data_IF_906168007491
#
_entry.id   IF_906168007491
#
_cell.length_a   1.000
_cell.length_b   1.000
_cell.length_c   1.000
_cell.angle_alpha   90.00
_cell.angle_beta   90.00
_cell.angle_gamma   90.00
#
_symmetry.space_group_name_H-M   'P 1'
#
loop_
_entity.id
_entity.type
_entity.pdbx_description
1 polymer ?
#
# COMPACT_ATOMS: atom_id res chain seq x y z
N UNK A 1 18.63 -0.02 39.79
CA UNK A 1 18.06 1.40 38.88
C UNK A 1 16.86 1.35 38.05
N UNK A 2 16.03 1.95 38.62
CA UNK A 2 14.39 1.83 39.24
C UNK A 2 13.38 1.55 38.49
N UNK A 3 12.92 0.58 38.83
CA UNK A 3 11.14 0.36 38.45
C UNK A 3 10.42 1.41 38.22
N UNK A 4 10.81 2.88 39.22
CA UNK A 4 9.80 4.03 38.94
C UNK A 4 9.77 4.61 37.41
N UNK A 5 10.03 4.26 36.86
CA UNK A 5 9.51 4.67 35.42
C UNK A 5 8.00 4.13 34.64
N UNK A 6 7.39 3.47 35.54
CA UNK A 6 6.46 2.84 34.86
C UNK A 6 5.04 3.24 35.78
N UNK A 7 5.23 3.82 36.70
CA UNK A 7 4.32 4.38 37.44
C UNK A 7 3.78 5.89 37.36
N UNK A 8 3.79 5.84 36.14
CA UNK A 8 3.04 7.61 35.43
C UNK A 8 2.37 7.40 34.17
N UNK A 9 2.51 6.00 32.90
CA UNK A 9 1.78 5.88 32.05
C UNK A 9 0.49 5.36 31.84
N UNK A 10 -0.55 6.56 32.30
CA UNK A 10 -1.98 5.10 31.60
C UNK A 10 -2.05 5.65 30.50
N UNK A 11 -2.32 4.84 29.53
CA UNK A 11 -2.18 4.76 28.08
C UNK A 11 -4.22 5.29 28.26
N UNK A 12 -4.10 6.06 27.60
CA UNK A 12 -5.58 6.01 26.99
C UNK A 12 -6.15 5.03 26.50
N UNK A 13 -7.28 4.44 26.86
CA UNK A 13 -8.08 3.47 25.87
C UNK A 13 -8.60 3.80 24.13
N UNK A 14 -8.42 5.37 24.29
CA UNK A 14 -8.53 5.91 22.70
C UNK A 14 -7.34 5.71 22.40
N UNK A 15 -6.11 5.20 22.67
CA UNK A 15 -4.79 5.24 21.90
C UNK A 15 -4.80 3.24 21.52
N UNK A 16 -5.13 2.47 22.55
CA UNK A 16 -5.95 1.28 22.16
C UNK A 16 -6.42 0.70 20.99
N UNK A 17 -7.71 2.12 21.27
CA UNK A 17 -8.36 1.45 19.74
C UNK A 17 -7.78 1.94 18.55
N UNK A 18 -6.55 2.63 18.24
CA UNK A 18 -6.34 3.41 17.34
C UNK A 18 -4.88 2.48 17.20
N UNK A 19 -4.63 1.54 17.96
CA UNK A 19 -3.90 0.45 17.21
C UNK A 19 -4.58 -0.69 16.61
N UNK A 20 -5.47 -1.17 17.27
CA UNK A 20 -6.43 -1.68 16.24
C UNK A 20 -6.81 -1.65 15.05
N UNK A 21 -7.16 -0.12 14.99
CA UNK A 21 -7.52 0.54 13.85
C UNK A 21 -6.37 0.32 12.72
N UNK A 22 -4.88 0.73 13.36
CA UNK A 22 -4.01 1.18 11.85
C UNK A 22 -3.10 -0.32 12.06
N UNK A 23 -3.51 -1.45 12.70
CA UNK A 23 -3.22 -2.72 12.34
C UNK A 23 -4.13 -3.04 11.49
N UNK A 24 -5.57 -2.61 11.38
CA UNK A 24 -6.10 -3.30 10.10
C UNK A 24 -6.01 -2.71 8.88
N UNK A 25 -5.49 -1.34 8.99
CA UNK A 25 -5.65 -0.49 8.06
C UNK A 25 -3.95 -0.76 7.18
N UNK A 26 -3.04 -0.82 8.17
CA UNK A 26 -1.50 -1.70 7.36
C UNK A 26 -2.16 -2.78 7.10
N UNK A 27 -2.96 -3.92 7.53
CA UNK A 27 -3.69 -5.05 7.13
C UNK A 27 -3.78 -5.19 5.96
N UNK A 28 -4.23 -4.68 5.39
CA UNK A 28 -5.24 -4.53 3.74
C UNK A 28 -4.73 -3.87 3.02
N UNK A 29 -3.92 -3.16 3.32
CA UNK A 29 -2.78 -2.46 2.47
C UNK A 29 -1.48 -2.93 1.75
N UNK A 30 -0.82 -4.05 3.09
CA UNK A 30 0.12 -4.41 2.14
C UNK A 30 -0.45 -5.90 2.13
N UNK A 31 -1.76 -6.08 2.32
CA UNK A 31 -1.88 -7.15 1.59
C UNK A 31 -2.16 -6.84 -0.43
N UNK A 32 -3.11 -5.61 -0.17
CA UNK A 32 -3.44 -5.11 -1.54
C UNK A 32 -2.19 -4.93 -2.39
N UNK A 33 -1.25 -4.20 -1.92
CA UNK A 33 0.33 -4.33 -1.91
C UNK A 33 1.12 -5.81 -2.39
N UNK A 34 0.69 -6.75 -1.62
CA UNK A 34 1.35 -8.10 -2.02
C UNK A 34 0.92 -8.78 -3.06
N UNK A 35 -0.42 -8.69 -3.20
CA UNK A 35 -1.26 -9.11 -4.18
C UNK A 35 -0.47 -8.09 -5.68
N UNK A 36 -0.23 -7.18 -5.35
CA UNK A 36 -0.02 -6.31 -6.38
C UNK A 36 1.28 -6.85 -7.20
N UNK A 37 2.21 -7.28 -6.48
CA UNK A 37 3.60 -8.01 -6.42
C UNK A 37 2.80 -9.47 -7.48
N UNK A 38 2.62 -10.28 -6.61
CA UNK A 38 2.07 -11.82 -6.93
C UNK A 38 1.37 -11.61 -8.07
N UNK A 39 0.55 -10.58 -8.65
CA UNK A 39 0.02 -10.47 -10.40
C UNK A 39 0.68 -10.64 -11.18
N UNK A 40 1.50 -9.42 -11.03
CA UNK A 40 2.60 -8.82 -11.64
C UNK A 40 3.38 -10.38 -12.24
N UNK A 41 4.04 -10.46 -10.78
CA UNK A 41 4.90 -11.81 -10.95
C UNK A 41 4.78 -13.43 -11.46
N UNK A 42 3.58 -13.67 -10.92
CA UNK A 42 2.98 -14.86 -11.39
C UNK A 42 2.58 -14.62 -12.85
N UNK A 43 2.86 -13.48 -13.67
CA UNK A 43 2.19 -13.13 -15.22
C UNK A 43 3.73 -13.26 -15.53
N UNK A 44 4.88 -13.68 -14.79
CA UNK A 44 6.41 -13.70 -15.78
C UNK A 44 7.14 -12.03 -15.34
N UNK A 45 6.54 -11.23 -14.89
CA UNK A 45 7.33 -9.44 -15.00
C UNK A 45 7.28 -9.07 -13.70
N UNK A 46 8.98 -8.57 -13.44
CA UNK A 46 9.31 -8.82 -11.91
C UNK A 46 8.69 -7.22 -11.70
N UNK A 47 8.00 -7.08 -10.51
CA UNK A 47 7.69 -5.48 -9.87
C UNK A 47 8.30 -5.20 -8.99
N UNK A 48 9.46 -4.19 -9.32
CA UNK A 48 9.75 -3.26 -8.13
C UNK A 48 9.92 -2.33 -8.26
N UNK A 49 8.86 -1.81 -9.16
CA UNK A 49 7.66 -0.98 -9.11
C UNK A 49 6.71 -0.57 -8.13
N UNK A 50 6.63 -1.45 -6.97
CA UNK A 50 5.32 -1.62 -6.20
C UNK A 50 5.46 -0.05 -5.36
N UNK A 51 6.74 0.41 -4.70
CA UNK A 51 7.01 1.58 -3.79
C UNK A 51 6.30 2.42 -4.93
N UNK A 52 7.01 2.59 -6.01
CA UNK A 52 6.39 3.90 -6.45
C UNK A 52 4.71 3.84 -7.20
N UNK A 53 4.21 2.57 -7.32
CA UNK A 53 2.83 2.51 -7.59
C UNK A 53 1.93 2.95 -6.35
N UNK A 54 2.52 2.60 -5.15
CA UNK A 54 1.98 3.02 -3.83
C UNK A 54 1.86 4.19 -3.30
N UNK A 55 3.19 5.01 -3.88
CA UNK A 55 3.55 6.17 -3.59
C UNK A 55 2.60 7.00 -4.67
N UNK A 56 2.39 6.44 -5.99
CA UNK A 56 1.56 7.24 -6.98
C UNK A 56 0.25 7.17 -6.46
N UNK A 57 -0.07 6.15 -6.35
CA UNK A 57 -1.39 5.99 -6.23
C UNK A 57 -2.38 7.05 -4.58
N UNK A 58 -1.04 7.14 -3.19
CA UNK A 58 -1.81 7.78 -2.60
C UNK A 58 -1.68 9.78 -2.83
N UNK A 59 -0.75 9.47 -3.42
CA UNK A 59 -0.42 11.33 -3.83
C UNK A 59 -1.46 11.16 -4.63
N UNK A 60 -1.72 10.57 -6.18
CA UNK A 60 -2.99 11.68 -6.97
C UNK A 60 -4.02 11.55 -6.07
N UNK A 61 -4.54 10.33 -5.36
CA UNK A 61 -5.81 10.32 -4.84
C UNK A 61 -5.88 11.48 -3.54
N UNK A 62 -5.04 11.79 -2.58
CA UNK A 62 -4.94 12.70 -1.96
C UNK A 62 -4.75 13.78 -2.17
N UNK A 63 -3.93 14.42 -3.10
CA UNK A 63 -3.98 15.56 -3.92
C UNK A 63 -5.69 16.08 -4.29
N UNK A 64 -6.24 14.91 -5.13
CA UNK A 64 -7.42 15.72 -5.51
C UNK A 64 -8.72 15.63 -4.50
N UNK A 65 -8.55 14.49 -3.39
CA UNK A 65 -9.43 15.19 -2.02
C UNK A 65 -8.90 16.60 -1.38
N UNK A 66 -7.54 16.73 -1.21
CA UNK A 66 -7.27 17.89 -0.91
C UNK A 66 -7.95 19.50 -1.08
N UNK A 67 -8.14 19.53 -2.56
CA UNK A 67 -8.06 20.51 -3.69
C UNK A 67 -10.02 20.30 -3.51
N UNK A 68 -10.70 19.27 -3.32
CA UNK A 68 -11.86 19.30 -3.18
C UNK A 68 -12.43 19.50 -1.56
N UNK A 69 -11.69 19.53 -0.96
CA UNK A 69 -11.64 19.81 0.49
C UNK A 69 -11.62 21.23 0.69
N UNK A 70 -10.40 21.94 0.29
CA UNK A 70 -9.90 23.30 0.28
C UNK A 70 -11.25 23.86 -0.57
N UNK A 71 -11.81 23.69 -1.86
CA UNK A 71 -12.49 24.55 -2.59
C UNK A 71 -14.07 24.70 -1.45
N UNK A 72 -13.84 23.75 -0.30
CA UNK A 72 -15.69 23.30 0.25
C UNK A 72 -15.01 23.85 1.62
N UNK A 73 -14.21 24.29 2.03
CA UNK A 73 -13.57 24.93 3.25
C UNK A 73 -14.84 26.03 3.92
N UNK A 74 -15.34 25.83 4.94
CA UNK A 74 -16.39 26.41 5.34
C UNK A 74 -17.65 25.89 5.07
N UNK A 75 -17.89 24.83 4.19
CA UNK A 75 -19.00 24.14 3.62
C UNK A 75 -19.57 23.29 4.62
N UNK A 76 -20.72 22.89 5.31
CA UNK A 76 -21.53 22.14 5.90
C UNK A 76 -21.13 20.99 6.00
N UNK A 77 -21.54 20.77 4.57
CA UNK A 77 -21.52 19.50 3.91
C UNK A 77 -19.99 18.88 3.68
N UNK A 78 -18.79 19.19 4.49
CA UNK A 78 -17.82 18.80 5.26
C UNK A 78 -18.07 17.87 6.61
N UNK A 79 -19.17 18.18 7.40
CA UNK A 79 -19.26 17.68 8.54
C UNK A 79 -20.19 16.28 8.08
N UNK A 80 -20.67 16.13 6.95
CA UNK A 80 -21.39 14.87 6.99
C UNK A 80 -20.50 13.76 6.61
N UNK A 81 -20.06 12.58 7.09
CA UNK A 81 -19.47 11.20 6.97
C UNK A 81 -19.73 11.02 5.62
N UNK A 82 -21.18 11.16 4.84
CA UNK A 82 -21.30 10.08 3.77
C UNK A 82 -20.61 11.03 2.66
N UNK A 83 -20.84 12.16 2.85
CA UNK A 83 -19.89 12.82 1.88
C UNK A 83 -18.75 12.94 1.81
N UNK A 84 -17.89 12.99 3.05
CA UNK A 84 -16.47 12.73 3.16
C UNK A 84 -15.57 11.63 2.29
N UNK A 85 -17.07 10.60 2.48
CA UNK A 85 -16.48 9.04 2.07
C UNK A 85 -16.91 8.94 0.40
N UNK A 86 -17.54 10.07 -0.11
CA UNK A 86 -17.83 10.14 -1.43
C UNK A 86 -16.43 11.03 -2.41
N UNK A 87 -15.91 11.83 -1.22
CA UNK A 87 -14.62 12.21 -1.86
C UNK A 87 -13.81 11.72 -2.11
N UNK A 88 -13.38 11.18 -0.97
CA UNK A 88 -12.58 9.54 -0.80
C UNK A 88 -12.68 8.61 -1.80
N UNK A 89 -13.94 8.15 -2.29
CA UNK A 89 -14.09 7.35 -3.28
C UNK A 89 -13.47 8.47 -4.71
N UNK A 90 -13.79 9.85 -4.72
CA UNK A 90 -13.36 10.16 -5.97
C UNK A 90 -11.77 10.04 -5.87
N UNK A 91 -11.33 10.74 -5.16
CA UNK A 91 -10.06 10.15 -4.81
C UNK A 91 -9.29 8.87 -5.22
N UNK A 92 -9.90 7.67 -5.13
CA UNK A 92 -9.76 6.28 -5.46
C UNK A 92 -10.08 5.92 -6.50
N UNK A 93 -10.73 6.39 -7.16
CA UNK A 93 -11.03 6.60 -8.92
C UNK A 93 -10.23 7.48 -9.49
N UNK A 94 -9.46 8.06 -9.05
CA UNK A 94 -8.43 9.06 -9.51
C UNK A 94 -6.73 8.07 -9.19
N UNK A 95 -6.80 7.69 -8.27
CA UNK A 95 -5.71 7.10 -8.12
C UNK A 95 -5.69 5.15 -9.17
N UNK A 96 -7.02 4.79 -8.97
CA UNK A 96 -7.03 3.99 -10.30
C UNK A 96 -6.84 4.06 -11.64
N UNK A 97 -7.11 5.11 -12.15
CA UNK A 97 -6.50 5.77 -13.20
C UNK A 97 -5.34 5.75 -13.48
N UNK A 98 -4.51 6.74 -12.52
CA UNK A 98 -3.00 6.98 -12.53
C UNK A 98 -2.30 6.16 -12.28
N UNK A 99 -2.71 4.76 -11.44
CA UNK A 99 -2.03 3.62 -11.51
C UNK A 99 -1.95 2.75 -12.51
N UNK A 100 -3.04 2.94 -13.14
CA UNK A 100 -3.72 2.33 -14.30
C UNK A 100 -2.39 2.74 -15.67
N UNK A 101 -2.29 4.08 -16.02
CA UNK A 101 -1.37 4.27 -16.64
C UNK A 101 0.40 4.48 -16.28
N UNK A 102 0.50 3.86 -15.25
CA UNK A 102 1.79 4.03 -14.42
C UNK A 102 1.81 2.22 -14.96
N UNK A 103 1.19 1.74 -14.64
CA UNK A 103 1.45 0.05 -14.77
C UNK A 103 1.63 -0.32 -16.58
N UNK A 104 1.18 0.70 -17.39
CA UNK A 104 1.46 0.80 -18.71
C UNK A 104 2.87 1.08 -19.17
N UNK A 105 3.40 2.08 -18.53
CA UNK A 105 5.24 2.40 -18.74
C UNK A 105 6.01 1.23 -18.07
N UNK A 106 6.12 0.31 -17.01
CA UNK A 106 6.14 -0.74 -16.55
C UNK A 106 6.15 -1.98 -17.53
N UNK A 107 5.41 -1.91 -17.87
CA UNK A 107 4.48 -3.39 -19.24
C UNK A 107 5.27 -2.49 -20.23
N UNK A 108 5.26 -1.70 -20.73
CA UNK A 108 5.48 -1.61 -22.14
C UNK A 108 7.09 -1.62 -22.38
N UNK A 109 7.87 -0.91 -21.34
CA UNK A 109 9.31 -0.97 -21.16
C UNK A 109 10.24 -2.92 -20.79
N UNK A 110 9.20 -3.56 -20.34
CA UNK A 110 9.65 -4.84 -20.12
C UNK A 110 8.90 -5.52 -20.69
N UNK A 111 8.17 -5.67 -21.50
CA UNK A 111 7.45 -6.87 -22.25
C UNK A 111 8.12 -6.27 -23.90
N UNK A 112 7.82 -4.97 -24.17
CA UNK A 112 8.00 -4.78 -25.63
C UNK A 112 9.54 -4.46 -26.11
N UNK A 113 10.22 -3.14 -25.19
CA UNK A 113 11.91 -3.49 -25.35
C UNK A 113 12.52 -4.30 -24.70
N UNK A 114 11.46 -5.31 -23.74
CA UNK A 114 12.78 -6.35 -23.35
C UNK A 114 13.96 -5.93 -22.23
N UNK A 115 13.47 -4.77 -21.51
CA UNK A 115 14.64 -4.16 -20.93
C UNK A 115 14.75 -5.21 -19.55
N UNK A 116 16.07 -4.80 -18.51
CA UNK A 116 15.68 -5.37 -17.45
C UNK A 116 14.73 -4.97 -16.56
N UNK A 117 13.94 -5.92 -16.12
CA UNK A 117 13.08 -5.42 -15.35
C UNK A 117 13.20 -4.81 -14.03
N UNK A 118 14.04 -5.54 -13.10
CA UNK A 118 15.00 -4.75 -11.98
C UNK A 118 15.25 -3.22 -12.19
N UNK A 119 15.85 -2.99 -13.15
CA UNK A 119 16.64 -1.29 -13.58
C UNK A 119 15.61 -0.80 -13.77
N UNK A 120 14.28 -1.44 -14.76
CA UNK A 120 13.08 -0.63 -14.85
C UNK A 120 12.48 -0.50 -13.46
N UNK A 121 12.45 -1.39 -12.98
CA UNK A 121 11.58 -1.08 -11.64
C UNK A 121 12.03 0.29 -10.55
N UNK A 122 13.49 -0.25 -10.31
CA UNK A 122 13.83 0.91 -9.63
C UNK A 122 14.14 2.30 -10.37
N UNK A 123 14.24 2.17 -11.16
CA UNK A 123 13.90 3.82 -11.99
C UNK A 123 12.43 4.28 -11.89
N UNK A 124 11.47 3.63 -11.98
CA UNK A 124 10.34 3.77 -12.15
C UNK A 124 9.43 4.36 -10.49
N UNK A 125 10.28 3.62 -9.78
CA UNK A 125 10.21 4.63 -8.38
C UNK A 125 11.09 5.61 -8.13
N UNK A 126 12.41 5.77 -8.72
CA UNK A 126 12.97 7.26 -8.42
C UNK A 126 11.76 8.27 -9.18
N UNK A 127 11.69 7.92 -10.52
CA UNK A 127 10.66 8.45 -11.13
C UNK A 127 9.31 9.04 -10.51
N UNK A 128 9.15 8.25 -9.44
CA UNK A 128 7.72 8.48 -9.10
C UNK A 128 7.82 9.39 -7.86
N UNK A 129 9.09 9.48 -6.79
CA UNK A 129 9.91 10.10 -5.85
C UNK A 129 10.41 11.17 -6.51
N UNK A 130 10.30 11.91 -8.08
CA UNK A 130 10.77 13.03 -8.25
C UNK A 130 9.33 13.72 -8.83
N UNK A 131 8.31 12.81 -9.37
CA UNK A 131 6.80 13.70 -9.86
C UNK A 131 6.49 14.18 -8.21
N UNK A 132 6.02 13.30 -7.19
CA UNK A 132 5.60 13.86 -6.06
C UNK A 132 6.51 14.74 -5.58
N UNK A 133 8.34 14.91 -5.56
CA UNK A 133 8.99 15.88 -5.21
C UNK A 133 8.56 17.33 -5.99
N UNK A 134 8.41 17.20 -6.97
CA UNK A 134 8.17 18.20 -8.35
C UNK A 134 6.21 19.15 -7.57
N UNK A 135 5.86 18.14 -7.43
CA UNK A 135 4.21 18.42 -7.19
C UNK A 135 4.12 19.25 -5.81
N UNK A 136 4.67 18.32 -4.95
CA UNK A 136 4.81 19.66 -3.43
C UNK A 136 5.55 20.92 -3.67
N UNK A 137 6.38 20.70 -4.39
CA UNK A 137 7.32 22.08 -4.80
C UNK A 137 6.03 23.12 -5.67
N UNK A 138 5.59 22.61 -6.45
CA UNK A 138 4.99 23.04 -7.39
C UNK A 138 3.93 24.21 -6.52
N UNK A 139 2.83 22.88 -5.76
CA UNK A 139 1.42 23.42 -4.62
C UNK A 139 2.47 24.45 -3.75
N UNK A 140 3.52 24.67 -3.24
CA UNK A 140 4.12 25.47 -2.08
C UNK A 140 4.36 26.48 -2.63
N UNK A 141 4.98 26.90 -4.12
CA UNK A 141 5.35 27.68 -5.22
C UNK A 141 4.04 28.73 -5.59
N UNK A 142 2.86 28.20 -5.56
CA UNK A 142 1.63 28.49 -5.58
C UNK A 142 0.73 29.21 -4.89
N UNK A 143 1.37 28.98 -3.26
CA UNK A 143 0.59 29.57 -2.55
C UNK A 143 -0.40 28.69 -2.12
N UNK A 144 -0.99 27.49 -2.75
CA UNK A 144 -1.94 26.51 -2.17
C UNK A 144 -1.29 25.59 -1.08
N UNK A 145 -3.09 25.85 -0.04
CA UNK A 145 -2.54 25.15 0.91
C UNK A 145 -1.84 23.93 1.29
N UNK A 146 -1.45 23.47 1.99
CA UNK A 146 -0.78 22.51 1.84
C UNK A 146 -1.69 21.16 2.29
N UNK A 147 -1.12 19.66 0.89
CA UNK A 147 -2.26 18.91 0.91
C UNK A 147 -2.33 18.61 2.19
N UNK A 148 -3.80 18.85 2.72
CA UNK A 148 -4.05 18.56 4.22
C UNK A 148 -5.49 18.04 4.16
N UNK A 149 -5.49 16.89 4.48
CA UNK A 149 -6.77 15.87 4.28
C UNK A 149 -7.47 16.42 6.00
N UNK A 150 -6.89 16.66 7.14
CA UNK A 150 -7.01 16.56 8.21
C UNK A 150 -8.57 16.98 8.54
N UNK A 151 -9.11 17.89 7.44
CA UNK A 151 -10.27 18.59 7.52
C UNK A 151 -11.42 17.77 7.82
N UNK A 152 -11.02 16.37 7.32
CA UNK A 152 -11.77 14.69 6.91
C UNK A 152 -11.77 13.96 7.96
N UNK A 153 -10.64 13.99 9.38
CA UNK A 153 -10.34 13.04 10.53
C UNK A 153 -11.40 13.23 11.26
N UNK A 154 -11.74 13.97 11.56
CA UNK A 154 -13.05 14.23 12.64
C UNK A 154 -14.65 13.96 12.25
N UNK A 155 -14.90 13.32 10.91
CA UNK A 155 -15.85 13.39 10.91
C UNK A 155 -16.28 11.46 10.84
N UNK A 156 -16.28 11.21 12.12
CA UNK A 156 -16.91 10.04 12.34
C UNK A 156 -18.77 9.91 12.14
N UNK A 157 -18.68 8.59 12.00
CA UNK A 157 -19.87 8.01 11.29
C UNK A 157 -20.79 7.88 12.44
N UNK A 158 -20.27 7.20 13.75
CA UNK A 158 -21.05 7.65 15.14
C UNK A 158 -19.59 7.69 15.87
N UNK A 159 -20.29 8.74 17.00
CA UNK A 159 -19.05 8.69 17.87
C UNK A 159 -20.08 8.26 19.32
N UNK A 160 -19.12 7.28 19.85
CA UNK A 160 -19.59 6.21 20.80
C UNK A 160 -19.79 6.75 22.48
N UNK A 161 -20.88 7.49 22.79
CA UNK A 161 -20.61 7.96 24.64
C UNK A 161 -20.02 7.17 25.30
N UNK A 162 -19.01 7.72 26.40
CA UNK A 162 -18.17 6.87 27.27
C UNK A 162 -17.52 5.66 26.77
N UNK A 163 -17.18 5.44 25.71
CA UNK A 163 -16.36 4.76 25.34
C UNK A 163 -15.24 5.07 24.23
N UNK A 164 -14.35 5.32 24.78
CA UNK A 164 -13.60 6.03 24.57
C UNK A 164 -12.24 4.98 23.51
N UNK A 165 -12.26 3.34 23.67
CA UNK A 165 -11.86 2.57 22.91
C UNK A 165 -12.14 2.34 21.77
N UNK A 166 -13.67 2.05 21.73
CA UNK A 166 -14.12 2.25 20.27
C UNK A 166 -14.01 3.55 19.74
N UNK A 167 -13.94 4.96 19.82
CA UNK A 167 -13.67 5.95 19.97
C UNK A 167 -12.73 5.74 19.18
N UNK A 168 -11.69 5.34 19.46
CA UNK A 168 -10.57 5.35 18.69
C UNK A 168 -10.00 4.40 17.67
N UNK A 169 -10.57 3.14 17.96
CA UNK A 169 -10.77 1.95 16.80
C UNK A 169 -11.73 2.37 15.64
N UNK A 170 -12.76 3.27 15.65
CA UNK A 170 -13.27 3.51 14.35
C UNK A 170 -13.33 4.93 14.03
N UNK A 171 -12.36 6.07 14.75
CA UNK A 171 -12.04 7.43 14.34
C UNK A 171 -12.30 7.69 13.32
N UNK A 172 -10.95 7.00 12.39
CA UNK A 172 -10.94 7.84 10.96
C UNK A 172 -11.36 6.06 9.87
N UNK A 173 -12.49 5.44 10.16
CA UNK A 173 -12.86 4.94 9.37
C UNK A 173 -13.53 4.93 8.56
N UNK A 174 -13.19 4.75 7.05
CA UNK A 174 -13.56 5.31 5.61
C UNK A 174 -14.01 4.08 4.92
N UNK A 175 -15.14 4.38 3.75
CA UNK A 175 -15.50 3.63 2.80
C UNK A 175 -14.41 2.96 2.13
N UNK A 176 -12.81 3.31 2.25
CA UNK A 176 -11.74 2.68 1.19
C UNK A 176 -11.10 1.49 1.78
N UNK A 177 -11.29 1.39 3.23
CA UNK A 177 -11.00 0.39 4.12
C UNK A 177 -11.80 -1.11 3.44
N UNK A 178 -12.96 -0.59 3.17
CA UNK A 178 -14.25 -1.79 3.13
C UNK A 178 -13.85 -2.37 1.64
N UNK A 179 -13.53 -1.12 0.69
CA UNK A 179 -13.73 -1.71 -0.41
C UNK A 179 -11.86 -2.23 -1.11
N UNK A 180 -11.44 -2.11 -0.29
CA UNK A 180 -9.92 -2.82 -0.14
C UNK A 180 -10.46 -4.12 0.51
N UNK A 181 -11.32 -4.31 1.50
CA UNK A 181 -11.62 -5.54 2.16
C UNK A 181 -12.10 -6.50 1.17
N UNK A 182 -12.96 -5.62 0.03
CA UNK A 182 -14.03 -6.46 -0.73
C UNK A 182 -12.85 -6.75 -1.95
N UNK A 183 -11.89 -5.87 -2.24
CA UNK A 183 -10.97 -6.23 -3.29
C UNK A 183 -10.03 -7.67 -2.77
N UNK A 184 -9.70 -7.73 -1.56
CA UNK A 184 -8.82 -8.97 -1.39
C UNK A 184 -9.73 -10.06 -1.76
N UNK A 185 -10.83 -9.91 -1.37
CA UNK A 185 -11.71 -11.08 -1.68
C UNK A 185 -11.67 -11.32 -3.25
N UNK A 186 -12.13 -10.38 -3.91
CA UNK A 186 -12.30 -10.46 -5.26
C UNK A 186 -11.41 -10.89 -6.18
N UNK A 187 -9.95 -10.28 -5.65
CA UNK A 187 -8.61 -10.66 -6.03
C UNK A 187 -7.58 -11.82 -5.42
N UNK A 188 -8.35 -12.81 -4.48
CA UNK A 188 -8.07 -13.95 -4.25
C UNK A 188 -8.91 -14.85 -5.02
N UNK A 189 -10.23 -14.84 -5.51
CA UNK A 189 -11.00 -15.23 -6.20
C UNK A 189 -10.84 -15.42 -6.84
N UNK A 190 -10.30 -14.45 -8.14
CA UNK A 190 -9.29 -14.29 -9.29
C UNK A 190 -8.41 -14.91 -9.55
N UNK A 191 -7.71 -14.90 -8.79
CA UNK A 191 -6.04 -15.85 -8.65
C UNK A 191 -6.45 -17.55 -8.54
N UNK A 192 -7.25 -17.36 -7.54
CA UNK A 192 -7.77 -18.96 -7.66
C UNK A 192 -8.59 -19.47 -8.03
N UNK A 193 -9.35 -19.11 -8.40
CA UNK A 193 -10.87 -19.66 -9.16
C UNK A 193 -11.14 -19.40 -10.53
N UNK A 194 -10.21 -18.74 -11.27
CA UNK A 194 -10.93 -18.11 -12.34
C UNK A 194 -9.96 -18.78 -13.82
N UNK A 195 -10.63 -18.08 -14.77
CA UNK A 195 -9.50 -18.75 -15.56
C UNK A 195 -8.16 -17.88 -16.55
N UNK A 196 -8.94 -16.79 -15.60
CA UNK A 196 -8.22 -15.20 -15.96
C UNK A 196 -6.71 -15.57 -14.60
N UNK A 197 -6.61 -15.74 -13.84
CA UNK A 197 -5.57 -16.57 -12.79
C UNK A 197 -4.57 -17.68 -12.93
N UNK A 198 -5.77 -18.44 -13.93
CA UNK A 198 -5.12 -19.98 -14.54
C UNK A 198 -3.88 -19.24 -15.42
N UNK A 199 -4.78 -18.60 -16.02
CA UNK A 199 -4.21 -18.10 -17.59
C UNK A 199 -2.91 -17.08 -16.96
N UNK A 200 -2.54 -16.82 -16.24
CA UNK A 200 -1.63 -15.75 -15.35
C UNK A 200 -0.51 -16.55 -15.18
N UNK A 201 -1.18 -17.66 -13.89
CA UNK A 201 -0.23 -18.21 -13.65
C UNK A 201 0.42 -19.22 -14.70
N UNK A 202 0.00 -19.89 -15.83
CA UNK A 202 0.51 -20.56 -16.62
C UNK A 202 1.58 -19.82 -17.41
N UNK A 203 1.37 -18.36 -17.44
CA UNK A 203 2.44 -17.45 -18.42
C UNK A 203 3.88 -17.45 -17.73
N UNK A 204 3.34 -17.40 -15.98
CA UNK A 204 5.01 -17.16 -15.21
C UNK A 204 5.57 -18.50 -15.17
N UNK A 205 4.92 -19.78 -15.43
CA UNK A 205 5.12 -21.26 -14.66
C UNK A 205 6.36 -21.38 -16.03
N UNK A 206 5.41 -21.12 -17.33
CA UNK A 206 5.80 -22.00 -19.04
C UNK A 206 5.01 -20.71 -19.86
N UNK A 207 5.84 -19.75 -20.27
CA UNK A 207 4.92 -18.98 -21.38
C UNK A 207 5.20 -19.94 -22.78
N UNK A 208 5.86 -20.58 -23.08
CA UNK A 208 5.76 -21.07 -24.03
C UNK A 208 4.86 -22.10 -24.42
N UNK A 209 4.75 -22.65 -23.16
CA UNK A 209 3.79 -23.98 -23.07
C UNK A 209 2.35 -23.36 -22.98
N UNK A 210 2.23 -22.43 -22.36
CA UNK A 210 0.49 -21.05 -22.28
C UNK A 210 0.42 -20.81 -23.65
N UNK A 211 1.51 -20.37 -24.55
CA UNK A 211 1.28 -19.79 -26.39
C UNK A 211 1.30 -20.77 -27.05
N UNK A 212 1.74 -22.46 -26.93
CA UNK A 212 1.09 -23.34 -27.55
C UNK A 212 -0.70 -23.71 -27.67
N UNK A 213 -0.96 -23.74 -26.24
CA UNK A 213 -2.59 -23.86 -26.68
C UNK A 213 -3.08 -22.45 -26.63
N UNK A 214 -2.51 -21.56 -27.22
CA UNK A 214 -3.55 -20.47 -28.06
C UNK A 214 -3.22 -19.14 -26.73
N UNK A 215 -2.66 -19.25 -25.39
CA UNK A 215 -2.86 -18.32 -24.54
C UNK A 215 -1.50 -16.96 -25.12
N UNK A 216 -2.23 -15.96 -24.99
CA UNK A 216 -1.48 -14.40 -25.81
C UNK A 216 -0.88 -14.44 -24.42
N UNK A 217 0.44 -14.33 -24.22
CA UNK A 217 1.05 -14.56 -23.03
C UNK A 217 1.37 -13.22 -22.55
N UNK A 218 1.64 -12.00 -23.71
CA UNK A 218 2.16 -10.83 -23.65
C UNK A 218 0.94 -9.87 -22.99
N UNK A 219 -0.26 -10.48 -24.11
CA UNK A 219 -1.16 -10.09 -23.06
C UNK A 219 -1.87 -10.09 -21.58
N UNK A 220 -1.35 -11.34 -21.49
CA UNK A 220 -1.58 -11.91 -20.00
C UNK A 220 -0.63 -11.45 -18.81
N UNK A 221 0.87 -10.90 -19.39
CA UNK A 221 1.39 -9.68 -19.04
C UNK A 221 1.44 -8.39 -18.47
N UNK A 222 0.21 -8.06 -19.70
CA UNK A 222 -0.17 -6.42 -19.36
C UNK A 222 -1.21 -6.52 -18.48
N UNK A 223 -2.18 -7.66 -18.61
CA UNK A 223 -3.04 -7.79 -17.63
C UNK A 223 -2.52 -7.80 -16.04
N UNK A 224 -1.42 -8.57 -16.10
CA UNK A 224 -1.04 -8.81 -14.81
C UNK A 224 -0.78 -7.62 -14.19
N UNK A 225 0.41 -7.14 -15.05
CA UNK A 225 1.10 -6.16 -14.36
C UNK A 225 0.06 -4.35 -13.98
N UNK A 226 -0.99 -4.71 -14.63
CA UNK A 226 -2.03 -3.59 -14.39
C UNK A 226 -2.60 -3.72 -13.47
N UNK A 227 -3.39 -5.11 -12.97
CA UNK A 227 -3.71 -5.40 -11.96
C UNK A 227 -2.82 -5.31 -10.38
N UNK A 228 -1.40 -5.72 -10.69
CA UNK A 228 -0.67 -5.48 -10.11
C UNK A 228 -0.67 -4.04 -9.59
N UNK A 229 0.03 -3.16 -10.25
CA UNK A 229 0.14 -1.74 -10.07
C UNK A 229 -1.49 -1.25 -9.53
N UNK A 230 -2.24 -1.80 -9.92
CA UNK A 230 -3.79 -0.93 -9.31
C UNK A 230 -3.86 -1.17 -8.25
N UNK A 231 -3.69 -2.74 -7.66
CA UNK A 231 -3.69 -3.22 -6.27
C UNK A 231 -2.88 -2.46 -5.61
N UNK A 232 -1.84 -2.45 -5.40
CA UNK A 232 -0.70 -1.56 -4.79
C UNK A 232 -0.62 -0.39 -4.45
N UNK A 233 -1.31 0.55 -5.48
CA UNK A 233 -1.44 2.00 -5.30
C UNK A 233 -2.76 2.19 -4.36
N UNK A 234 -3.91 1.62 -4.88
CA UNK A 234 -5.01 1.41 -3.90
C UNK A 234 -4.82 1.08 -2.17
N UNK A 235 -3.63 -0.45 -1.94
CA UNK A 235 -3.23 -0.33 -1.15
C UNK A 235 -2.58 0.93 -0.30
N UNK A 236 -1.72 1.59 -1.01
CA UNK A 236 -0.86 2.74 -0.75
C UNK A 236 -1.70 4.09 -0.46
N UNK A 237 -3.03 3.88 -0.98
CA UNK A 237 -4.29 5.29 -1.16
C UNK A 237 -4.34 4.67 0.84
N UNK A 238 -5.28 3.61 0.92
CA UNK A 238 -6.12 3.36 1.70
C UNK A 238 -5.35 3.91 2.96
N UNK A 239 -3.63 3.05 2.91
CA UNK A 239 -2.93 3.36 3.91
C UNK A 239 -2.57 5.11 4.73
N UNK A 240 -2.59 5.67 3.73
CA UNK A 240 -2.85 7.11 3.61
C UNK A 240 -3.88 8.15 3.92
N UNK A 241 -5.23 7.65 3.59
CA UNK A 241 -6.37 8.08 3.21
C UNK A 241 -6.98 7.53 4.76
N UNK A 242 -6.47 6.95 5.93
CA UNK A 242 -6.81 6.47 6.85
C UNK A 242 -5.75 6.83 8.45
N UNK A 243 -5.07 6.96 8.07
CA UNK A 243 -3.77 6.47 8.85
C UNK A 243 -3.22 8.28 9.21
N UNK A 244 -3.55 8.70 10.49
CA UNK A 244 -3.26 10.13 10.60
C UNK A 244 -1.69 9.84 10.75
N UNK A 245 -0.97 9.53 10.02
CA UNK A 245 0.54 9.84 9.95
C UNK A 245 1.39 11.12 9.45
N UNK A 246 0.59 12.13 10.40
CA UNK A 246 1.21 13.35 10.60
C UNK A 246 1.87 14.43 10.01
N UNK A 247 0.97 15.43 9.41
CA UNK A 247 1.76 16.39 8.18
C UNK A 247 2.07 16.31 6.72
N UNK A 248 1.28 16.06 6.03
CA UNK A 248 1.78 15.33 5.32
C UNK A 248 2.81 16.22 4.07
N UNK A 249 4.09 15.59 4.41
CA UNK A 249 5.51 15.89 3.45
C UNK A 249 5.36 14.45 3.32
N UNK A 250 4.42 14.28 2.01
CA UNK A 250 5.15 13.25 0.53
C UNK A 250 6.46 13.64 0.72
N UNK A 251 7.76 14.21 1.57
CA UNK A 251 8.71 14.37 1.08
C UNK A 251 9.37 13.50 0.01
N UNK A 252 9.49 11.93 -0.29
CA UNK A 252 10.02 11.14 -0.79
C UNK A 252 9.90 9.89 -1.11
N UNK A 253 8.68 9.56 0.13
CA UNK A 253 8.47 8.04 -0.70
C UNK A 253 7.07 7.67 0.44
N UNK A 254 6.59 6.28 0.37
CA UNK A 254 5.78 5.77 1.21
C UNK A 254 6.89 5.32 2.42
N UNK A 255 7.59 5.76 3.05
CA UNK A 255 8.76 4.87 4.43
C UNK A 255 9.47 3.85 4.04
N UNK A 256 9.41 3.29 2.75
CA UNK A 256 9.52 2.17 2.27
C UNK A 256 8.95 1.12 2.46
N UNK A 257 7.35 1.15 1.93
CA UNK A 257 6.53 -0.21 2.57
C UNK A 257 6.48 -0.75 1.29
N UNK A 258 6.79 -0.23 0.47
CA UNK A 258 6.56 -1.25 -1.58
C UNK A 258 7.37 -2.21 -1.46
N UNK A 259 8.70 -1.37 -0.41
CA UNK A 259 9.62 -2.86 -0.37
C UNK A 259 9.62 -3.65 0.68
N UNK A 260 8.82 -3.56 1.46
CA UNK A 260 8.18 -3.81 2.67
C UNK A 260 7.11 -5.45 2.16
N UNK A 261 6.48 -4.89 1.04
CA UNK A 261 5.64 -5.49 0.94
C UNK A 261 5.89 -6.79 0.00
N UNK A 262 7.31 -6.68 -1.03
CA UNK A 262 8.01 -7.64 -1.72
C UNK A 262 8.54 -8.48 -1.07
N UNK A 263 8.96 -8.11 0.41
CA UNK A 263 9.20 -9.36 1.59
C UNK A 263 8.09 -10.16 1.92
N UNK A 264 6.92 -9.14 2.45
CA UNK A 264 5.92 -9.78 1.97
C UNK A 264 5.70 -10.68 0.81
N UNK A 265 5.39 -10.73 0.10
CA UNK A 265 5.28 -11.41 -1.29
C UNK A 265 5.93 -12.54 -1.25
N UNK A 266 7.68 -12.40 -1.22
CA UNK A 266 8.16 -13.52 -1.25
C UNK A 266 7.98 -14.63 -0.19
N UNK A 267 7.86 -14.12 1.33
CA UNK A 267 7.26 -14.85 2.47
C UNK A 267 6.24 -15.58 2.40
N UNK A 268 5.40 -14.76 1.67
CA UNK A 268 3.73 -15.67 1.02
C UNK A 268 3.75 -16.46 0.13
N UNK A 269 5.11 -16.77 -1.03
CA UNK A 269 5.41 -17.65 -1.69
C UNK A 269 4.42 -17.50 -3.01
N UNK A 270 3.73 -16.21 -3.29
CA UNK A 270 3.43 -15.61 -4.31
C UNK A 270 1.94 -16.65 -3.86
N UNK A 271 1.18 -17.03 -2.90
CA UNK A 271 0.07 -17.39 -2.98
C UNK A 271 -0.91 -16.30 -1.88
N UNK A 272 -1.68 -16.22 -2.09
CA UNK A 272 -2.98 -15.36 -1.68
C UNK A 272 -3.22 -15.49 0.08
N UNK A 273 -3.68 -16.11 0.12
CA UNK A 273 -3.75 -16.87 1.67
C UNK A 273 -2.13 -16.41 2.72
N UNK A 274 -1.47 -16.76 2.07
CA UNK A 274 0.29 -16.83 2.52
C UNK A 274 0.80 -15.84 2.80
N UNK A 275 0.29 -14.88 1.14
CA UNK A 275 0.41 -13.26 1.34
C UNK A 275 -0.11 -12.29 2.59
N UNK A 276 -1.60 -12.99 2.49
CA UNK A 276 -2.55 -12.09 3.56
C UNK A 276 -1.80 -12.16 4.80
N UNK A 277 -1.60 -13.60 5.25
CA UNK A 277 -0.99 -13.88 6.68
C UNK A 277 0.41 -13.17 6.94
N UNK A 278 1.19 -13.47 5.84
CA UNK A 278 2.16 -12.36 5.89
C UNK A 278 1.86 -11.07 5.99
N UNK A 279 1.05 -10.26 5.59
CA UNK A 279 0.85 -9.30 5.45
C UNK A 279 0.25 -8.47 7.01
N UNK A 280 -0.67 -9.63 7.47
CA UNK A 280 -1.19 -9.33 8.74
C UNK A 280 0.25 -9.19 9.92
N UNK A 281 1.25 -9.70 9.75
CA UNK A 281 1.95 -10.46 10.56
C UNK A 281 3.03 -9.08 10.39
N UNK A 282 3.46 -8.54 9.29
CA UNK A 282 4.18 -7.23 9.00
C UNK A 282 3.03 -6.25 9.37
N UNK A 283 2.06 -5.58 9.65
CA UNK A 283 0.91 -4.70 10.13
C UNK A 283 0.94 -4.76 11.29
N UNK A 284 1.17 -5.81 12.07
CA UNK A 284 1.24 -5.78 13.57
C UNK A 284 2.43 -4.93 14.11
N UNK A 285 3.77 -5.16 13.50
CA UNK A 285 4.36 -4.45 13.97
C UNK A 285 4.99 -3.43 13.49
N UNK A 286 4.50 -2.77 12.31
CA UNK A 286 4.28 -1.62 11.82
C UNK A 286 3.26 -0.95 13.19
N UNK A 287 2.50 -1.54 13.04
CA UNK A 287 1.01 -0.92 14.29
C UNK A 287 1.46 -0.83 15.07
N UNK A 288 2.24 -1.15 15.82
CA UNK A 288 3.14 -1.53 17.04
C UNK A 288 3.92 -0.04 17.31
N UNK A 289 4.50 -0.15 16.06
CA UNK A 289 5.77 1.28 15.78
C UNK A 289 4.96 2.09 16.00
N UNK A 290 3.97 2.67 15.19
CA UNK A 290 3.24 3.88 15.57
C UNK A 290 2.87 4.21 16.87
N UNK A 291 1.98 2.77 17.02
CA UNK A 291 1.09 3.01 18.28
C UNK A 291 2.58 3.13 19.69
N UNK A 292 3.58 2.91 19.50
CA UNK A 292 4.48 3.10 20.92
C UNK A 292 5.06 4.64 20.59
N UNK A 293 5.03 5.18 19.35
CA UNK A 293 5.58 6.37 19.01
C UNK A 293 4.42 7.67 19.52
N UNK A 294 2.72 7.14 19.67
CA UNK A 294 1.75 8.10 19.85
C UNK A 294 1.60 7.76 21.53
N UNK A 295 1.91 6.79 21.86
CA UNK A 295 1.54 6.59 23.79
C UNK A 295 2.56 6.98 24.44
N UNK A 296 3.91 7.21 24.02
CA UNK A 296 5.02 7.59 24.45
C UNK A 296 5.43 9.33 24.14
N UNK A 297 4.36 10.04 23.34
CA UNK A 297 4.29 11.39 23.07
C UNK A 297 4.12 12.27 23.90
N UNK A 298 3.77 12.31 25.20
CA UNK A 298 3.16 12.97 26.28
C UNK A 298 4.27 13.07 27.63
N UNK A 299 5.25 11.76 27.73
CA UNK A 299 5.48 11.30 28.67
C UNK A 299 7.27 11.07 29.14
N UNK A 300 7.99 10.81 27.98
CA UNK A 300 9.37 10.40 28.57
C UNK A 300 10.14 10.30 27.28
N UNK A 301 11.03 11.96 26.88
CA UNK A 301 11.56 12.50 26.22
C UNK A 301 12.59 11.15 25.37
N UNK A 302 13.08 10.26 26.33
CA UNK A 302 13.82 9.56 25.96
C UNK A 302 13.06 8.29 25.06
N UNK A 303 11.62 7.66 25.22
CA UNK A 303 11.00 7.25 24.33
C UNK A 303 10.61 7.79 22.76
N UNK A 304 10.20 8.72 23.43
CA UNK A 304 9.94 9.39 21.95
C UNK A 304 11.24 9.96 20.91
N UNK A 305 12.13 9.92 21.56
CA UNK A 305 13.18 10.31 21.07
C UNK A 305 13.56 8.54 20.39
N UNK A 306 13.59 7.63 19.96
CA UNK A 306 13.35 6.62 19.95
C UNK A 306 12.52 6.01 19.12
N UNK A 307 11.60 7.10 18.15
CA UNK A 307 10.69 6.94 17.06
C UNK A 307 11.37 5.94 15.81
N UNK A 308 12.13 6.56 15.52
CA UNK A 308 13.21 6.06 14.75
C UNK A 308 13.40 4.46 14.88
N UNK A 309 13.75 4.07 16.25
CA UNK A 309 14.00 2.57 16.47
C UNK A 309 12.80 2.03 16.31
N UNK A 310 11.24 2.24 16.58
CA UNK A 310 10.44 1.30 16.21
C UNK A 310 9.99 1.31 14.96
N UNK A 311 10.41 2.56 14.22
CA UNK A 311 10.11 2.29 12.69
C UNK A 311 10.94 1.60 11.88
N UNK A 312 11.62 1.13 12.58
CA UNK A 312 13.11 0.60 12.13
C UNK A 312 12.31 -1.05 11.96
N UNK A 313 12.06 -1.57 13.12
CA UNK A 313 11.11 -2.86 13.47
C UNK A 313 10.64 -3.69 12.61
N UNK A 314 9.56 -3.29 11.86
CA UNK A 314 9.20 -4.07 11.01
C UNK A 314 10.10 -4.20 9.59
N UNK A 315 11.59 -3.37 9.29
CA UNK A 315 12.25 -3.59 8.31
C UNK A 315 13.32 -4.90 9.02
N UNK A 316 13.60 -4.67 10.24
CA UNK A 316 14.90 -5.88 10.40
C UNK A 316 14.05 -6.92 10.81
N UNK A 317 12.58 -6.86 11.00
CA UNK A 317 11.97 -8.60 10.86
C UNK A 317 11.66 -8.84 9.53
N UNK A 318 11.51 -8.05 8.12
CA UNK A 318 11.83 -8.62 6.95
C UNK A 318 13.10 -9.14 6.70
N UNK A 319 13.89 -8.65 7.04
CA UNK A 319 15.23 -8.94 6.59
C UNK A 319 15.32 -10.46 7.00
N UNK A 320 15.11 -10.85 8.85
CA UNK A 320 15.53 -11.72 10.01
C UNK A 320 14.81 -12.78 8.63
N UNK A 321 13.41 -12.70 8.42
CA UNK A 321 12.27 -13.30 8.13
C UNK A 321 12.61 -14.23 6.23
N UNK A 322 13.32 -13.08 5.78
CA UNK A 322 14.10 -13.41 4.62
C UNK A 322 15.22 -14.26 4.77
N UNK A 323 15.97 -13.90 5.60
CA UNK A 323 16.80 -14.65 6.28
C UNK A 323 16.51 -16.00 6.41
N UNK A 324 15.65 -17.01 7.07
CA UNK A 324 15.20 -18.17 7.68
C UNK A 324 14.66 -18.57 6.48
N UNK A 325 13.49 -17.73 5.78
CA UNK A 325 12.76 -18.24 5.18
C UNK A 325 12.60 -18.47 3.20
N UNK A 326 13.56 -17.56 2.82
CA UNK A 326 14.08 -17.68 1.85
C UNK A 326 14.52 -19.01 0.72
N UNK A 327 15.11 -19.76 1.53
CA UNK A 327 15.31 -20.83 1.05
C UNK A 327 13.87 -22.07 0.62
N UNK A 328 12.87 -21.80 1.27
CA UNK A 328 11.64 -22.30 0.94
C UNK A 328 10.59 -21.71 0.03
N UNK A 329 10.86 -20.85 -0.71
CA UNK A 329 10.50 -19.47 -1.45
C UNK A 329 10.57 -19.92 -2.79
N UNK A 330 9.67 -20.50 -3.78
CA UNK A 330 9.89 -20.83 -4.86
C UNK A 330 8.71 -19.34 -5.93
N UNK A 331 9.60 -18.85 -6.71
CA UNK A 331 9.42 -17.85 -7.79
C UNK A 331 8.69 -18.56 -9.10
N UNK A 332 7.64 -17.90 -9.49
CA UNK A 332 7.53 -18.63 -11.09
C UNK A 332 8.78 -18.48 -11.88
N UNK A 333 9.00 -19.47 -12.54
CA UNK A 333 9.95 -20.10 -13.07
C UNK A 333 10.11 -19.08 -14.29
N UNK A 334 9.22 -18.41 -15.06
CA UNK A 334 9.69 -17.21 -16.12
C UNK A 334 9.41 -16.19 -15.80
N UNK A 335 9.33 -15.82 -14.15
CA UNK A 335 9.98 -14.36 -13.67
C UNK A 335 10.89 -13.96 -14.14
N UNK A 336 10.86 -12.55 -14.54
CA UNK A 336 12.34 -11.70 -15.12
C UNK A 336 12.41 -12.18 -16.42
N UNK A 337 12.35 -13.43 -16.79
CA UNK A 337 12.84 -13.80 -17.96
C UNK A 337 11.40 -12.85 -19.63
N UNK A 338 12.09 -12.26 -20.51
CA UNK A 338 11.53 -11.77 -21.66
C UNK A 338 11.29 -13.12 -22.59
N UNK A 339 9.66 -12.99 -22.79
CA UNK A 339 8.94 -14.09 -23.98
C UNK A 339 9.01 -13.50 -25.54
N UNK A 340 9.92 -14.64 -26.12
CA UNK A 340 10.10 -13.83 -27.51
C UNK A 340 9.26 -15.36 -28.21
N UNK A 341 8.31 -14.83 -28.97
CA UNK A 341 7.55 -16.29 -29.57
C UNK A 341 8.72 -16.50 -30.79
N UNK A 342 9.77 -15.84 -31.61
CA UNK A 342 10.79 -16.12 -32.44
C UNK A 342 11.82 -16.90 -32.16
N UNK A 343 11.70 -17.24 -30.78
CA UNK A 343 12.68 -17.78 -30.05
C UNK A 343 12.48 -19.69 -30.04
N UNK A 344 11.61 -20.00 -30.58
CA UNK A 344 11.15 -21.43 -30.27
C UNK A 344 12.30 -22.23 -31.38
#
# INVERSE_FOLDING_TARGET
MNLLILEGISISPYVWGTLIFSFIVFGVGFTLGGFGGMFSECSGIINIALDGSMLLGAFSGLLVCSQIGDALKGNELLNNWAFVNFIYLIGLFVCVIVAFAFSFLLSFVSIRLKADQTIVGTALNSLVAAIVLIGNTIHRAADLPEMDVSMFYNVMLYKFEDMDFFNGMFSNLNITIIVGIVLIVVLTLIMNKTRLGLRIRACGENPAAADSVGIKVNKMRYIGTAIGSVSAAIGGYIIFTCLRLGEWTLTSGVFGYGFLVLAIEILGNWKAKNITFAALFFALFTSLGTFMTTAFSGGVKAFYNSKAFYCMLPYLLAVLSLIFFSKKSHAPKAEGIPYDKSAR
#
